data_IF_590761854505
#
_entry.id   IF_590761854505
#
_cell.length_a   1.000
_cell.length_b   1.000
_cell.length_c   1.000
_cell.angle_alpha   90.00
_cell.angle_beta   90.00
_cell.angle_gamma   90.00
#
_symmetry.space_group_name_H-M   'P 1'
#
loop_
_entity.id
_entity.type
_entity.pdbx_description
1 polymer ?
#
# COMPACT_ATOMS: atom_id res chain seq x y z
N UNK A 1 -8.06 4.01 3.62
CA UNK A 1 -7.05 3.40 4.12
C UNK A 1 -5.92 4.43 3.38
N UNK A 2 -4.58 4.19 3.85
CA UNK A 2 -3.16 4.95 2.88
C UNK A 2 -1.98 3.96 3.13
N UNK A 3 -1.47 3.57 1.93
CA UNK A 3 -0.14 2.76 1.54
C UNK A 3 0.94 4.39 1.11
N UNK A 4 1.48 3.87 1.78
CA UNK A 4 2.72 4.65 2.02
C UNK A 4 3.82 3.33 1.39
N UNK A 5 4.31 3.96 -0.03
CA UNK A 5 5.64 3.11 -0.89
C UNK A 5 6.78 4.28 -0.78
N UNK A 6 7.59 3.87 0.05
CA UNK A 6 9.03 3.99 0.17
C UNK A 6 10.07 4.15 -0.43
N UNK A 7 10.41 4.75 -1.58
CA UNK A 7 11.45 3.96 -2.48
C UNK A 7 12.79 5.35 -1.71
N UNK A 8 13.94 4.54 -0.98
CA UNK A 8 14.79 5.17 -0.23
C UNK A 8 15.80 5.64 -0.90
N UNK A 9 15.98 4.73 -2.43
CA UNK A 9 16.72 4.82 -3.53
C UNK A 9 16.94 6.63 -4.23
N UNK A 10 15.84 6.83 -4.13
CA UNK A 10 15.30 8.15 -4.46
C UNK A 10 14.82 9.39 -3.45
N UNK A 11 14.87 9.03 -2.28
CA UNK A 11 14.68 10.15 -1.62
C UNK A 11 13.45 10.94 -1.83
N UNK A 12 12.26 10.01 -2.13
CA UNK A 12 10.61 10.27 -1.91
C UNK A 12 9.85 9.48 -1.59
N UNK A 13 8.59 9.40 -1.14
CA UNK A 13 7.76 8.72 -0.81
C UNK A 13 6.65 8.83 -1.38
N UNK A 14 5.88 8.00 -2.08
CA UNK A 14 4.67 8.10 -2.40
C UNK A 14 3.39 7.84 -1.85
N UNK A 15 2.60 8.73 -1.47
CA UNK A 15 1.34 8.20 -0.04
C UNK A 15 -0.07 8.15 -1.27
N UNK A 16 -0.82 7.03 -0.93
CA UNK A 16 -1.60 6.75 -1.81
C UNK A 16 -2.83 6.91 -0.62
N UNK A 17 -3.92 7.49 -0.79
CA UNK A 17 -4.97 7.44 0.12
C UNK A 17 -6.15 7.25 -0.33
N UNK A 18 -6.62 5.97 -0.51
CA UNK A 18 -7.93 5.56 -0.51
C UNK A 18 -9.21 5.97 0.25
N UNK A 19 -10.22 6.22 -0.33
CA UNK A 19 -11.39 6.55 0.58
C UNK A 19 -12.69 5.90 -0.08
N UNK A 20 -13.69 6.09 0.44
CA UNK A 20 -14.97 5.27 -0.40
C UNK A 20 -15.69 6.64 -1.38
N UNK A 21 -14.88 8.21 -1.74
CA UNK A 21 -14.98 8.57 -2.48
C UNK A 21 -14.28 9.24 -3.16
N UNK A 22 -12.94 9.22 -2.97
CA UNK A 22 -11.74 9.58 -3.99
C UNK A 22 -10.27 8.54 -3.92
N UNK A 23 -9.68 8.31 -4.75
CA UNK A 23 -8.33 7.98 -4.61
C UNK A 23 -6.99 9.12 -4.93
N UNK A 24 -6.40 9.37 -3.41
CA UNK A 24 -5.26 10.75 -4.20
C UNK A 24 -3.97 9.83 -4.31
N UNK A 25 -2.88 10.42 -4.88
CA UNK A 25 -1.66 9.96 -4.80
C UNK A 25 -1.19 11.28 -4.77
N UNK A 26 -0.20 11.56 -3.44
CA UNK A 26 0.43 12.44 -3.01
C UNK A 26 1.78 12.24 -2.95
N UNK A 27 2.84 12.89 -3.79
CA UNK A 27 4.03 13.09 -3.60
C UNK A 27 4.62 13.73 -1.77
N UNK A 28 5.08 12.63 -1.21
CA UNK A 28 5.35 13.68 -0.26
C UNK A 28 7.36 14.22 -0.10
N UNK A 29 7.08 15.15 -0.12
CA UNK A 29 8.38 16.18 -0.15
C UNK A 29 9.03 15.64 1.42
N UNK A 30 10.18 14.77 1.84
CA UNK A 30 10.74 14.51 2.51
C UNK A 30 11.92 15.41 2.94
N UNK A 31 12.42 16.25 2.02
CA UNK A 31 13.57 17.48 2.52
C UNK A 31 12.65 18.67 3.06
N UNK A 32 13.32 19.47 3.86
CA UNK A 32 13.49 20.68 4.39
C UNK A 32 13.25 21.33 2.78
N UNK A 33 11.75 22.19 2.95
CA UNK A 33 11.37 23.44 2.24
C UNK A 33 10.76 22.89 0.71
N UNK A 34 10.61 21.27 1.08
CA UNK A 34 10.00 20.80 -0.04
C UNK A 34 8.23 20.62 0.08
N UNK A 35 7.34 20.71 -0.38
CA UNK A 35 5.64 20.58 -0.01
C UNK A 35 4.96 19.40 -0.87
N UNK A 36 4.19 19.06 0.22
CA UNK A 36 3.76 17.44 -0.65
C UNK A 36 2.75 17.87 -1.80
N UNK A 37 2.48 17.37 -2.75
CA UNK A 37 1.82 17.38 -3.95
C UNK A 37 1.21 16.45 -4.56
N UNK A 38 -0.41 16.91 -5.03
CA UNK A 38 -1.16 15.93 -5.82
C UNK A 38 -0.57 15.97 -6.77
N UNK A 39 -0.37 14.28 -6.91
CA UNK A 39 -0.11 14.03 -8.15
C UNK A 39 -0.78 13.43 -9.25
N UNK A 40 -1.94 12.47 -8.64
CA UNK A 40 -2.87 12.30 -9.25
C UNK A 40 -4.39 12.32 -7.92
N UNK A 41 -5.50 12.07 -8.52
CA UNK A 41 -6.64 11.99 -8.16
C UNK A 41 -8.12 11.65 -9.11
N UNK A 42 -8.72 10.72 -8.50
CA UNK A 42 -9.93 10.41 -9.38
C UNK A 42 -10.90 9.96 -8.73
N UNK A 43 -12.38 10.09 -8.84
CA UNK A 43 -13.58 9.94 -7.81
C UNK A 43 -13.94 8.91 -8.12
N UNK A 44 -14.16 7.81 -7.31
CA UNK A 44 -14.71 6.37 -6.97
C UNK A 44 -16.59 6.83 -6.82
N UNK A 45 -16.28 5.27 -7.61
CA UNK A 45 -18.16 4.68 -7.17
C UNK A 45 -18.23 4.22 -5.81
N UNK A 46 -18.57 4.64 -4.97
CA UNK A 46 -18.55 3.88 -3.65
C UNK A 46 -19.19 2.60 -3.51
N UNK A 47 -20.07 1.99 -4.16
CA UNK A 47 -20.42 0.32 -3.93
C UNK A 47 -19.50 -0.36 -4.40
N UNK A 48 -19.10 -0.34 -5.43
CA UNK A 48 -17.92 -1.29 -5.96
C UNK A 48 -16.41 -1.05 -5.25
N UNK A 49 -16.00 0.10 -4.52
CA UNK A 49 -14.95 -0.42 -3.54
C UNK A 49 -14.96 -0.55 -2.62
N UNK A 50 -16.57 -0.17 -1.50
CA UNK A 50 -16.69 -0.65 0.01
C UNK A 50 -16.65 -2.02 -0.67
N UNK A 51 -17.49 -2.76 -1.23
CA UNK A 51 -17.70 -4.31 -1.58
C UNK A 51 -16.49 -5.12 -1.18
N UNK A 52 -15.42 -4.49 -2.33
CA UNK A 52 -13.80 -5.03 -2.64
C UNK A 52 -13.21 -5.34 -0.88
N UNK A 53 -13.25 -3.69 -0.07
CA UNK A 53 -12.42 -3.54 0.85
C UNK A 53 -13.32 -3.88 2.33
N UNK A 54 -14.89 -4.79 2.09
CA UNK A 54 -14.75 -4.31 3.58
C UNK A 54 -15.23 -5.94 4.24
N UNK A 55 -14.54 -6.90 3.61
CA UNK A 55 -13.84 -8.09 3.29
C UNK A 55 -12.65 -8.06 4.51
N UNK A 56 -12.05 -7.42 4.45
CA UNK A 56 -10.35 -7.23 4.76
C UNK A 56 -11.11 -6.86 6.76
N UNK A 57 -10.57 -7.69 7.56
CA UNK A 57 -10.37 -7.91 8.57
C UNK A 57 -8.97 -7.66 9.19
N UNK A 58 -9.22 -6.11 9.55
CA UNK A 58 -7.71 -5.55 10.42
C UNK A 58 -7.86 -5.95 11.73
N UNK A 59 -8.42 -7.27 12.32
CA UNK A 59 -7.95 -7.30 13.51
C UNK A 59 -7.13 -8.97 13.51
N UNK A 60 -7.48 -9.46 12.78
CA UNK A 60 -6.72 -10.28 12.18
C UNK A 60 -5.21 -10.23 11.73
N UNK A 61 -4.82 -9.07 11.33
CA UNK A 61 -3.40 -8.50 10.45
C UNK A 61 -2.44 -8.48 11.90
N UNK A 62 -1.13 -8.88 11.15
CA UNK A 62 0.11 -8.51 12.35
C UNK A 62 0.57 -7.30 11.70
N UNK A 63 0.92 -6.35 13.09
CA UNK A 63 2.01 -5.00 12.62
C UNK A 63 2.98 -5.29 11.68
N UNK A 64 3.75 -6.01 11.66
CA UNK A 64 4.89 -6.45 10.63
C UNK A 64 4.59 -7.73 10.30
N UNK A 65 4.83 -8.05 8.98
CA UNK A 65 5.04 -9.29 8.42
C UNK A 65 7.03 -9.13 7.33
N UNK A 66 7.08 -9.90 7.27
CA UNK A 66 8.33 -9.39 6.74
C UNK A 66 9.19 -11.32 6.42
N UNK A 67 9.75 -11.13 5.15
CA UNK A 67 10.38 -12.27 5.04
C UNK A 67 12.11 -12.00 5.08
N UNK A 68 12.83 -12.55 6.05
CA UNK A 68 13.87 -12.43 6.60
C UNK A 68 15.12 -12.64 5.31
N UNK A 69 14.70 -13.59 4.38
CA UNK A 69 16.01 -14.12 3.40
C UNK A 69 15.85 -12.73 2.56
N UNK A 70 15.50 -12.22 2.35
CA UNK A 70 15.92 -10.71 1.63
C UNK A 70 15.76 -9.56 1.95
N UNK A 71 17.03 -8.87 1.90
CA UNK A 71 17.66 -8.09 2.81
C UNK A 71 17.72 -6.64 2.37
N UNK A 72 17.02 -6.41 1.15
CA UNK A 72 16.69 -5.35 0.39
C UNK A 72 15.84 -5.83 -1.25
N UNK A 73 14.52 -4.88 -0.79
CA UNK A 73 13.55 -5.05 -1.84
C UNK A 73 12.48 -4.14 -1.59
N UNK A 74 11.32 -5.14 -1.15
CA UNK A 74 9.65 -4.10 -1.38
C UNK A 74 9.72 -4.03 0.55
N UNK A 75 9.20 -2.47 0.40
CA UNK A 75 9.01 -1.75 1.90
C UNK A 75 7.89 -1.30 1.60
N UNK A 76 6.41 -1.71 2.05
CA UNK A 76 5.30 -0.93 2.41
C UNK A 76 4.78 -0.83 3.63
N UNK A 77 3.99 0.60 3.86
CA UNK A 77 3.32 0.78 5.26
C UNK A 77 2.36 0.99 4.71
N UNK A 78 1.23 0.03 5.26
CA UNK A 78 -0.07 0.03 5.24
C UNK A 78 -0.89 0.88 6.52
N UNK A 79 -1.66 2.07 6.14
CA UNK A 79 -2.69 2.48 7.58
C UNK A 79 -4.02 2.13 7.11
N UNK A 80 -4.83 1.30 7.76
CA UNK A 80 -6.01 1.08 7.80
C UNK A 80 -6.97 1.62 8.70
N UNK A 81 -7.89 2.03 7.67
CA UNK A 81 -8.70 2.87 9.11
C UNK A 81 -10.20 2.08 8.76
N UNK A 82 -10.88 1.24 9.67
CA UNK A 82 -12.17 0.62 9.68
C UNK A 82 -12.46 1.00 11.11
N UNK A 83 -14.09 1.07 11.06
CA UNK A 83 -14.98 0.71 12.59
C UNK A 83 -13.96 1.54 13.67
N UNK A 84 -13.54 2.80 13.64
CA UNK A 84 -13.20 3.37 14.21
C UNK A 84 -11.53 2.95 15.07
N UNK A 85 -11.21 1.57 14.84
CA UNK A 85 -9.82 1.46 14.81
C UNK A 85 -8.79 1.59 13.52
N UNK A 86 -7.73 1.65 14.07
CA UNK A 86 -6.32 2.63 13.43
C UNK A 86 -5.53 1.08 13.45
N UNK A 87 -4.93 0.52 12.32
CA UNK A 87 -3.75 -0.50 11.69
C UNK A 87 -2.97 -0.01 11.14
N UNK A 88 -1.73 0.17 11.58
CA UNK A 88 -0.48 -0.05 10.81
C UNK A 88 0.08 -1.51 10.48
N UNK A 89 0.45 -1.44 9.04
CA UNK A 89 0.94 -2.99 8.71
C UNK A 89 2.43 -2.60 7.80
N UNK A 90 3.40 -3.17 8.30
CA UNK A 90 4.93 -3.04 7.72
C UNK A 90 4.65 -4.41 7.00
N UNK A 91 5.11 -4.30 5.81
CA UNK A 91 5.56 -5.08 4.93
C UNK A 91 6.98 -5.33 4.34
N UNK A 92 7.91 -6.25 4.79
CA UNK A 92 9.13 -5.98 4.16
C UNK A 92 9.34 -7.18 3.38
N UNK A 93 9.63 -7.68 1.93
CA UNK A 93 9.45 -8.50 1.16
C UNK A 93 8.34 -9.99 1.39
N UNK A 94 7.30 -9.08 1.92
CA UNK A 94 6.35 -10.38 2.15
C UNK A 94 4.76 -9.92 1.57
N UNK A 95 4.11 -10.76 1.03
CA UNK A 95 2.63 -11.00 0.53
C UNK A 95 2.20 -11.21 1.69
N UNK A 96 1.04 -10.42 1.94
CA UNK A 96 -0.15 -10.88 2.89
C UNK A 96 -1.58 -10.29 2.17
N UNK A 97 -2.47 -11.63 1.94
CA UNK A 97 -3.54 -11.49 0.90
C UNK A 97 -4.48 -10.15 0.89
N UNK A 98 -4.92 -9.89 2.48
CA UNK A 98 -5.95 -8.93 2.40
C UNK A 98 -5.38 -7.30 1.69
N UNK A 99 -3.85 -6.88 2.35
CA UNK A 99 -2.98 -6.16 1.79
C UNK A 99 -2.52 -5.86 0.54
N UNK A 100 -2.48 -7.14 -0.60
CA UNK A 100 -2.86 -7.64 -1.53
C UNK A 100 -3.84 -7.25 -2.89
N UNK A 101 -4.98 -7.70 -2.21
CA UNK A 101 -5.96 -7.13 -2.40
C UNK A 101 -6.42 -5.68 -2.73
N UNK A 102 -5.96 -4.81 -1.79
CA UNK A 102 -6.19 -3.44 -1.30
C UNK A 102 -4.99 -2.73 -2.53
N UNK A 103 -4.43 -3.27 -2.35
CA UNK A 103 -2.71 -2.85 -3.65
C UNK A 103 -3.07 -3.16 -4.70
N UNK A 104 -3.73 -4.46 -5.23
CA UNK A 104 -4.19 -4.23 -6.65
C UNK A 104 -5.44 -3.57 -7.02
N UNK A 105 -6.66 -3.37 -6.38
CA UNK A 105 -7.39 -2.23 -6.50
C UNK A 105 -7.08 -1.01 -6.73
N UNK A 106 -6.01 -0.10 -5.53
CA UNK A 106 -5.28 0.77 -6.35
C UNK A 106 -4.80 1.06 -7.33
N UNK A 107 -3.76 -0.21 -7.45
CA UNK A 107 -3.25 -0.03 -9.14
C UNK A 107 -4.14 -0.26 -10.24
N UNK A 108 -5.33 -0.92 -9.69
CA UNK A 108 -6.12 -0.92 -11.17
C UNK A 108 -6.89 0.48 -11.61
N UNK A 109 -6.67 1.15 -10.35
CA UNK A 109 -7.38 2.64 -10.31
C UNK A 109 -6.28 3.97 -11.03
N UNK A 110 -5.10 3.49 -10.96
CA UNK A 110 -4.18 4.22 -11.21
C UNK A 110 -2.86 4.23 -12.47
N UNK A 111 -2.71 5.16 -13.05
CA UNK A 111 -1.83 5.21 -13.67
C UNK A 111 -0.69 4.44 -14.06
N UNK A 112 -0.32 4.16 -15.18
CA UNK A 112 1.02 2.72 -14.82
C UNK A 112 1.99 3.34 -14.46
N UNK A 113 2.48 4.79 -14.39
CA UNK A 113 3.53 5.62 -13.95
C UNK A 113 3.92 5.74 -12.28
N UNK A 114 2.41 5.32 -11.48
CA UNK A 114 2.49 5.81 -10.37
C UNK A 114 1.87 4.31 -9.68
N UNK A 115 2.19 2.71 -10.35
CA UNK A 115 1.83 1.32 -9.58
C UNK A 115 2.50 1.31 -8.62
N UNK A 116 2.40 1.13 -7.17
CA UNK A 116 3.13 0.61 -6.42
C UNK A 116 3.10 -0.86 -6.71
N UNK A 117 4.59 -1.10 -6.59
CA UNK A 117 4.96 -2.38 -6.88
C UNK A 117 5.05 -3.55 -5.50
N UNK A 118 4.01 -4.65 -5.66
CA UNK A 118 3.41 -5.32 -4.85
C UNK A 118 3.38 -6.48 -5.89
N UNK A 119 4.69 -6.80 -6.26
CA UNK A 119 4.02 -8.49 -6.81
C UNK A 119 3.82 -9.99 -6.83
N UNK A 120 2.57 -10.30 -6.28
CA UNK A 120 2.29 -11.27 -5.71
C UNK A 120 2.80 -12.85 -6.36
N UNK A 121 3.17 -12.83 -7.54
CA UNK A 121 4.19 -13.98 -7.85
C UNK A 121 5.43 -14.05 -7.27
N UNK A 122 5.65 -12.84 -7.48
CA UNK A 122 7.28 -12.88 -6.84
C UNK A 122 7.38 -12.82 -5.38
N UNK A 123 6.87 -11.94 -4.67
CA UNK A 123 6.97 -12.02 -2.98
C UNK A 123 6.30 -14.07 -2.57
N UNK A 124 5.27 -14.02 -3.02
CA UNK A 124 5.29 -15.59 -2.54
C UNK A 124 6.38 -16.57 -3.22
N UNK A 125 6.57 -16.70 -4.20
CA UNK A 125 7.79 -17.49 -4.50
C UNK A 125 8.74 -17.03 -4.07
N UNK A 126 9.29 -15.99 -3.44
CA UNK A 126 10.81 -15.52 -2.64
C UNK A 126 10.27 -16.25 -1.23
N UNK A 127 8.80 -15.88 -0.19
CA UNK A 127 8.88 -16.70 0.84
C UNK A 127 8.73 -18.08 0.67
N UNK A 128 8.59 -19.05 -0.35
CA UNK A 128 8.47 -20.24 -0.69
C UNK A 128 10.36 -20.59 -0.15
N UNK A 129 10.80 -19.64 -1.27
CA UNK A 129 12.28 -19.99 -1.08
C UNK A 129 13.02 -19.96 0.39
N UNK A 130 12.41 -18.95 1.41
CA UNK A 130 13.06 -19.00 2.48
C UNK A 130 12.85 -20.07 3.40
N UNK A 131 14.19 -20.57 3.87
CA UNK A 131 14.00 -21.86 4.20
C UNK A 131 14.24 -21.49 5.88
#
# INVERSE_FOLDING_TARGET
MTVHDEDYSMAYALQYVLTDKDLKIIFKGELEGEKDSTLFKTTLQPSEILSKLSNINIDSLHEHYSNPCIKDGSQVTVKLNKDNKTKTVHLSNYYQADIGLAIELINSLTPKKYKIWYDKIILIKDQENCK
#
